data_IF_113747585253
#
_entry.id   IF_113747585253
#
_cell.length_a   1.000
_cell.length_b   1.000
_cell.length_c   1.000
_cell.angle_alpha   90.00
_cell.angle_beta   90.00
_cell.angle_gamma   90.00
#
_symmetry.space_group_name_H-M   'P 1'
#
loop_
_entity.id
_entity.type
_entity.pdbx_description
1 polymer ?
#
# COMPACT_ATOMS: atom_id res chain seq x y z
N UNK A 1 -9.20 11.87 11.25
CA UNK A 1 -9.72 10.29 10.90
C UNK A 1 -8.79 9.97 9.85
N UNK A 2 -9.26 8.66 9.62
CA UNK A 2 -8.77 8.14 8.21
C UNK A 2 -9.52 6.77 8.47
N UNK A 3 -9.47 5.85 7.66
CA UNK A 3 -10.31 5.12 7.18
C UNK A 3 -9.11 3.63 6.22
N UNK A 4 -8.56 2.66 7.33
CA UNK A 4 -7.65 2.06 6.49
C UNK A 4 -8.47 0.68 5.76
N UNK A 5 -8.33 0.56 4.75
CA UNK A 5 -9.00 -0.48 3.82
C UNK A 5 -7.80 -1.42 3.67
N UNK A 6 -8.22 -3.01 3.77
CA UNK A 6 -6.80 -3.86 3.55
C UNK A 6 -7.95 -4.86 2.52
N UNK A 7 -6.97 -5.52 0.91
CA UNK A 7 -7.38 -6.06 0.44
C UNK A 7 -6.95 -7.42 0.75
N UNK A 8 -7.34 -8.71 0.97
CA UNK A 8 -6.96 -9.95 1.26
C UNK A 8 -7.60 -10.92 -0.45
N UNK A 9 -6.80 -11.56 -0.17
CA UNK A 9 -6.91 -12.98 -1.27
C UNK A 9 -7.45 -13.96 -0.39
N UNK A 10 -8.77 -14.64 -1.11
CA UNK A 10 -9.48 -15.52 -0.68
C UNK A 10 -11.01 -14.93 0.35
N UNK A 11 -11.12 -16.34 1.25
CA UNK A 11 -12.70 -15.72 1.57
C UNK A 11 -12.97 -15.38 3.20
N UNK A 12 -11.98 -14.69 3.78
CA UNK A 12 -12.00 -14.24 4.87
C UNK A 12 -10.94 -12.80 4.94
N UNK A 13 -10.84 -12.07 5.45
CA UNK A 13 -9.92 -11.13 5.92
C UNK A 13 -9.36 -11.59 7.06
N UNK A 14 -8.57 -12.42 6.84
CA UNK A 14 -7.34 -13.00 7.48
C UNK A 14 -5.90 -13.19 7.08
N UNK A 15 -5.08 -13.71 7.64
CA UNK A 15 -3.72 -13.21 7.02
C UNK A 15 -2.93 -12.10 6.59
N UNK A 16 -2.24 -11.98 5.81
CA UNK A 16 -1.16 -10.66 5.64
C UNK A 16 -2.45 -10.40 4.26
N UNK A 17 -2.69 -9.00 4.17
CA UNK A 17 -3.07 -8.33 2.85
C UNK A 17 -2.04 -7.89 1.92
N UNK A 18 -2.68 -8.09 0.65
CA UNK A 18 -1.40 -7.92 -0.45
C UNK A 18 -1.84 -6.55 -0.76
N UNK A 19 -2.71 -5.48 -0.12
CA UNK A 19 -2.70 -4.29 -0.28
C UNK A 19 -3.34 -3.27 1.11
N UNK A 20 -2.84 -2.84 1.63
CA UNK A 20 -3.36 -1.36 2.81
C UNK A 20 -3.61 -0.18 1.79
N UNK A 21 -4.69 0.51 2.35
CA UNK A 21 -4.82 1.63 1.96
C UNK A 21 -5.25 2.90 2.69
N UNK A 22 -4.49 3.48 3.53
CA UNK A 22 -5.10 4.81 3.95
C UNK A 22 -5.70 5.42 3.54
N UNK A 23 -6.71 6.36 3.79
CA UNK A 23 -7.14 7.29 3.10
C UNK A 23 -7.68 8.59 4.12
N UNK A 24 -8.03 10.09 4.05
CA UNK A 24 -8.67 10.67 5.01
C UNK A 24 -10.25 10.83 4.60
N UNK A 25 -10.97 9.76 5.89
CA UNK A 25 -12.33 9.98 5.68
C UNK A 25 -13.24 10.38 7.43
N UNK A 26 -13.35 11.86 6.62
CA UNK A 26 -14.07 12.44 8.48
C UNK A 26 -15.69 11.46 8.70
N UNK A 27 -16.04 11.02 7.44
CA UNK A 27 -17.51 10.09 8.20
C UNK A 27 -16.46 8.91 8.66
N UNK A 28 -15.88 8.20 8.72
CA UNK A 28 -14.98 7.24 9.06
C UNK A 28 -15.62 6.70 10.76
N UNK A 29 -16.43 6.18 10.94
CA UNK A 29 -17.05 5.40 12.17
C UNK A 29 -16.25 3.85 12.32
N UNK A 30 -16.71 3.72 14.01
CA UNK A 30 -16.56 2.23 13.95
C UNK A 30 -17.59 1.30 13.17
N UNK A 31 -18.41 1.77 12.93
CA UNK A 31 -19.89 1.01 12.30
C UNK A 31 -19.89 0.94 11.03
N UNK A 32 -18.87 1.72 10.14
CA UNK A 32 -18.47 1.72 8.87
C UNK A 32 -16.74 0.40 8.79
N UNK A 33 -16.43 -0.74 9.92
CA UNK A 33 -15.71 -1.42 10.19
C UNK A 33 -16.28 -2.93 9.49
N UNK A 34 -15.69 -3.62 8.69
CA UNK A 34 -16.40 -4.80 7.89
C UNK A 34 -15.50 -5.63 7.69
N UNK A 35 -15.68 -6.98 7.23
CA UNK A 35 -14.97 -7.90 6.52
C UNK A 35 -16.14 -8.32 5.59
N UNK A 36 -15.92 -8.05 3.93
CA UNK A 36 -17.05 -8.55 3.28
C UNK A 36 -16.33 -8.59 1.75
N UNK A 37 -17.11 -9.40 1.12
CA UNK A 37 -16.41 -9.85 -0.37
C UNK A 37 -16.59 -8.36 -1.06
N UNK A 38 -15.26 -7.90 -1.61
CA UNK A 38 -15.24 -7.17 -2.55
C UNK A 38 -15.85 -7.25 -3.86
N UNK A 39 -17.38 -6.33 -3.73
CA UNK A 39 -17.92 -6.47 -4.93
C UNK A 39 -17.30 -5.89 -6.24
N UNK A 40 -16.15 -6.38 -6.91
CA UNK A 40 -15.93 -5.21 -8.16
C UNK A 40 -15.84 -5.55 -9.27
N UNK A 41 -17.74 -5.33 -9.35
CA UNK A 41 -18.54 -5.39 -10.34
C UNK A 41 -18.20 -6.62 -11.47
N UNK A 42 -17.94 -7.03 -11.16
CA UNK A 42 -17.59 -8.72 -12.03
C UNK A 42 -17.81 -9.91 -11.42
N UNK A 43 -19.30 -10.83 -12.42
CA UNK A 43 -19.68 -12.13 -11.94
C UNK A 43 -18.48 -13.46 -11.92
N UNK A 44 -17.04 -13.25 -11.82
CA UNK A 44 -16.19 -14.27 -12.07
C UNK A 44 -15.86 -14.10 -10.32
N UNK A 45 -16.54 -14.80 -9.49
CA UNK A 45 -15.87 -14.51 -7.97
C UNK A 45 -14.00 -15.27 -8.24
N UNK A 46 -13.24 -13.90 -8.10
CA UNK A 46 -11.92 -13.93 -6.96
C UNK A 46 -12.79 -13.86 -5.62
N UNK A 47 -12.12 -14.49 -4.79
CA UNK A 47 -12.36 -14.97 -3.32
C UNK A 47 -11.56 -13.29 -2.72
N UNK A 48 -12.14 -11.93 -3.53
CA UNK A 48 -11.36 -11.08 -2.72
C UNK A 48 -12.29 -10.57 -1.49
N UNK A 49 -11.39 -10.37 -0.19
CA UNK A 49 -12.23 -9.94 0.37
C UNK A 49 -11.76 -8.52 0.92
N UNK A 50 -12.36 -7.46 0.99
CA UNK A 50 -11.84 -5.80 1.68
C UNK A 50 -12.23 -5.82 3.12
N UNK A 51 -11.51 -5.71 4.02
CA UNK A 51 -11.76 -5.16 5.45
C UNK A 51 -11.39 -3.10 5.34
N UNK A 52 -12.38 -2.78 6.76
CA UNK A 52 -12.38 -1.30 6.92
C UNK A 52 -11.92 -1.02 7.75
N UNK A 53 -11.30 -0.45 8.80
CA UNK A 53 -11.14 -0.02 9.95
C UNK A 53 -10.95 1.07 9.96
N UNK A 54 -11.34 2.43 11.05
CA UNK A 54 -11.47 3.76 11.58
C UNK A 54 -10.20 4.07 12.41
N UNK A 55 -9.43 4.90 12.18
CA UNK A 55 -8.53 5.18 13.18
C UNK A 55 -7.98 6.91 13.11
N UNK A 56 -7.42 7.40 14.06
CA UNK A 56 -6.93 8.65 14.21
C UNK A 56 -5.40 8.32 13.73
N UNK A 57 -4.70 6.63 14.23
CA UNK A 57 -3.45 6.87 13.81
C UNK A 57 -3.17 5.98 12.79
N UNK A 58 -3.44 6.31 11.21
CA UNK A 58 -3.39 5.53 10.23
C UNK A 58 -2.09 4.90 10.00
N UNK A 59 -1.03 5.57 10.36
CA UNK A 59 0.95 4.64 10.78
C UNK A 59 0.70 3.13 11.32
N UNK A 60 0.13 3.22 12.72
CA UNK A 60 0.05 2.22 13.87
C UNK A 60 -1.12 1.37 12.93
N UNK A 61 -2.11 1.88 12.78
CA UNK A 61 -3.28 0.56 12.05
C UNK A 61 -2.71 0.09 10.57
N UNK A 62 -2.05 0.72 9.82
CA UNK A 62 -1.78 0.26 8.95
C UNK A 62 -0.48 -1.34 9.13
N UNK A 63 0.28 -0.95 9.94
CA UNK A 63 1.38 -1.39 10.73
C UNK A 63 1.25 -2.81 11.39
N UNK A 64 -0.25 -2.82 12.11
CA UNK A 64 -0.75 -3.42 12.70
C UNK A 64 -1.24 -5.01 11.39
N UNK A 65 -1.79 -3.93 10.55
CA UNK A 65 -2.43 -4.80 8.82
C UNK A 65 -1.67 -5.98 8.65
N UNK A 66 -0.07 -6.10 8.41
CA UNK A 66 0.83 -6.63 8.27
C UNK A 66 1.57 -7.52 9.01
N UNK A 67 1.37 -7.16 10.46
CA UNK A 67 1.75 -7.82 11.95
C UNK A 67 3.09 -8.42 11.73
N UNK A 68 3.88 -9.42 12.10
CA UNK A 68 5.09 -9.39 11.91
C UNK A 68 6.06 -9.63 10.52
N UNK A 69 4.51 -9.79 8.97
CA UNK A 69 5.41 -9.83 7.93
C UNK A 69 6.06 -8.83 7.07
N UNK A 70 7.54 -8.64 6.68
CA UNK A 70 7.77 -7.42 6.53
C UNK A 70 7.27 -6.99 5.40
N UNK A 71 6.83 -5.32 5.04
CA UNK A 71 6.44 -4.35 4.49
C UNK A 71 6.78 -3.40 3.69
N UNK A 72 6.29 -2.54 2.84
CA UNK A 72 6.95 -1.50 2.75
C UNK A 72 5.73 -0.35 2.23
N UNK A 73 5.72 0.51 2.84
CA UNK A 73 4.58 1.65 2.71
C UNK A 73 5.00 2.70 1.95
N UNK A 74 4.40 3.35 1.24
CA UNK A 74 4.30 4.50 0.61
C UNK A 74 3.03 5.76 0.80
N UNK A 75 3.99 6.94 1.55
CA UNK A 75 2.54 7.52 2.19
C UNK A 75 2.98 9.03 1.04
N UNK A 76 2.03 9.82 0.80
CA UNK A 76 1.96 10.75 -0.14
C UNK A 76 1.00 12.14 1.21
N UNK A 77 2.23 12.59 0.74
CA UNK A 77 1.47 14.21 1.43
C UNK A 77 1.35 14.97 0.36
N UNK A 78 0.60 16.19 0.17
CA UNK A 78 -0.35 17.27 -0.48
C UNK A 78 0.82 18.53 -0.19
N UNK A 79 1.82 18.73 1.18
CA UNK A 79 2.74 19.51 0.72
C UNK A 79 4.31 19.18 1.23
N UNK A 80 5.14 20.12 0.84
CA UNK A 80 6.87 20.21 0.67
C UNK A 80 7.13 20.07 2.16
N UNK A 81 6.23 19.89 2.96
CA UNK A 81 6.60 19.78 4.96
C UNK A 81 6.27 17.86 5.12
N UNK A 82 5.61 17.43 4.33
CA UNK A 82 4.97 16.61 5.20
C UNK A 82 4.11 16.35 6.01
N UNK A 83 3.47 17.70 6.22
CA UNK A 83 2.40 17.55 7.56
C UNK A 83 1.40 17.22 6.85
N UNK A 84 0.40 17.65 5.79
CA UNK A 84 -0.51 17.13 5.06
C UNK A 84 -0.99 15.97 4.75
N UNK A 85 -1.42 14.89 5.29
CA UNK A 85 -1.34 13.69 4.75
C UNK A 85 -2.16 13.64 3.53
N UNK A 86 -1.77 13.15 2.45
CA UNK A 86 -3.05 12.90 1.11
C UNK A 86 -3.33 11.18 1.30
N UNK A 87 -2.65 10.53 0.98
CA UNK A 87 -2.88 8.95 0.88
C UNK A 87 -1.66 7.92 1.06
N UNK A 88 -1.82 6.74 1.70
CA UNK A 88 -1.01 5.67 2.24
C UNK A 88 -1.40 4.72 1.46
N UNK A 89 -0.21 4.16 0.91
CA UNK A 89 -0.11 2.34 0.52
C UNK A 89 0.50 2.06 1.52
N UNK A 90 0.57 0.52 1.26
CA UNK A 90 1.19 -0.24 2.03
C UNK A 90 0.95 -2.09 1.62
N UNK A 91 2.31 -2.08 0.74
CA UNK A 91 2.34 -3.64 0.60
C UNK A 91 3.21 -4.60 1.37
N UNK A 92 2.73 -5.87 1.32
CA UNK A 92 3.79 -7.20 1.33
C UNK A 92 5.17 -7.50 1.13
N UNK A 93 6.14 -6.95 1.50
CA UNK A 93 7.54 -7.02 0.94
C UNK A 93 7.98 -8.54 0.41
N UNK A 94 7.52 -9.32 0.04
CA UNK A 94 7.48 -10.77 -0.08
C UNK A 94 8.01 -10.55 -1.42
N UNK A 95 8.59 -10.15 -2.44
CA UNK A 95 8.77 -10.05 -3.56
C UNK A 95 8.26 -10.68 -4.47
N UNK A 96 6.89 -11.17 -3.87
CA UNK A 96 6.37 -11.51 -5.28
C UNK A 96 5.04 -10.60 -5.62
N UNK A 97 4.73 -11.08 -6.96
CA UNK A 97 3.50 -9.95 -7.28
C UNK A 97 2.34 -10.03 -6.69
N UNK A 98 1.85 -9.16 -6.40
CA UNK A 98 0.93 -9.08 -5.09
C UNK A 98 -0.05 -7.85 -5.96
N UNK A 99 -1.50 -8.25 -5.68
CA UNK A 99 -2.60 -7.57 -6.55
C UNK A 99 -3.55 -8.00 -6.89
N UNK A 100 -4.72 -7.85 -6.81
CA UNK A 100 -5.58 -8.34 -7.92
C UNK A 100 -6.22 -7.76 -9.33
N UNK A 101 -6.89 -9.03 -10.10
CA UNK A 101 -7.97 -7.86 -10.86
C UNK A 101 -8.93 -7.83 -10.86
N UNK A 102 -8.74 -6.40 -11.01
CA UNK A 102 -9.99 -5.28 -11.33
C UNK A 102 -10.34 -4.85 -12.69
N UNK A 103 -11.26 -5.16 -13.23
CA UNK A 103 -11.49 -4.99 -14.37
C UNK A 103 -11.48 -2.91 -14.61
N UNK A 104 -11.68 -2.76 -13.62
CA UNK A 104 -11.13 -0.74 -13.69
C UNK A 104 -9.75 -0.23 -12.75
N UNK A 105 -9.32 -1.01 -12.24
CA UNK A 105 -8.12 -0.57 -11.31
C UNK A 105 -6.62 -1.64 -10.77
N UNK A 106 -6.81 -2.44 -11.88
CA UNK A 106 -5.44 -3.92 -11.46
C UNK A 106 -4.43 -2.81 -12.15
N UNK A 107 -3.56 -3.03 -10.93
CA UNK A 107 -2.53 -2.67 -10.54
C UNK A 107 -1.56 -4.06 -9.37
N UNK A 108 -0.72 -4.32 -9.96
CA UNK A 108 0.15 -5.40 -9.80
C UNK A 108 1.53 -4.59 -9.19
N UNK A 109 1.58 -5.46 -7.93
CA UNK A 109 2.76 -4.54 -7.38
C UNK A 109 3.95 -5.80 -6.89
N UNK A 110 5.23 -5.72 -6.94
CA UNK A 110 6.34 -6.04 -6.59
C UNK A 110 7.21 -4.83 -5.34
N UNK A 111 6.65 -5.56 -3.79
CA UNK A 111 7.72 -4.48 -3.02
C UNK A 111 8.83 -5.55 -2.04
N UNK A 112 9.85 -4.81 -2.02
CA UNK A 112 11.22 -5.55 -1.49
C UNK A 112 11.84 -4.33 -0.56
N UNK A 113 12.27 -5.40 0.21
CA UNK A 113 13.24 -4.92 1.46
C UNK A 113 14.54 -5.41 0.80
N UNK A 114 15.63 -4.48 0.61
CA UNK A 114 16.78 -5.11 0.13
C UNK A 114 18.15 -5.09 1.45
N UNK A 115 19.01 -6.17 0.96
CA UNK A 115 19.82 -6.34 2.41
C UNK A 115 20.78 -5.17 2.30
N UNK A 116 20.59 -4.05 1.64
CA UNK A 116 21.37 -2.59 1.44
C UNK A 116 20.89 -1.87 2.74
N UNK A 117 19.68 -2.30 3.03
CA UNK A 117 18.55 -1.07 3.90
C UNK A 117 17.77 -0.39 2.93
N UNK A 118 17.70 -0.68 1.21
CA UNK A 118 16.83 -0.15 0.09
C UNK A 118 15.54 -0.62 0.57
N UNK A 119 14.26 0.10 0.29
CA UNK A 119 13.10 -0.53 -0.26
C UNK A 119 12.62 -0.28 -1.58
N UNK A 120 11.46 -0.67 -2.31
CA UNK A 120 11.50 -0.39 -4.03
C UNK A 120 9.99 -1.18 -3.73
N UNK A 121 9.38 -0.27 -4.53
CA UNK A 121 7.91 -0.95 -4.99
C UNK A 121 7.94 -0.69 -6.87
N UNK A 122 7.46 -1.83 -7.32
CA UNK A 122 7.60 -2.08 -8.62
C UNK A 122 6.49 -2.09 -9.05
N UNK A 123 5.24 -1.43 -9.95
CA UNK A 123 4.33 -1.48 -10.28
C UNK A 123 3.95 -2.25 -12.16
N UNK A 124 3.12 -3.04 -12.55
CA UNK A 124 2.61 -3.53 -13.32
C UNK A 124 1.04 -3.54 -13.63
N UNK A 125 1.14 -3.51 -14.68
CA UNK A 125 -0.50 -3.66 -15.34
C UNK A 125 -0.82 -4.97 -15.93
N UNK A 126 0.11 -6.08 -15.59
CA UNK A 126 -0.59 -7.56 -15.25
C UNK A 126 0.27 -8.62 -14.16
N UNK A 127 -0.33 -9.33 -14.32
CA UNK A 127 -0.17 -10.62 -13.90
C UNK A 127 0.80 -11.81 -14.75
N UNK A 128 2.17 -11.65 -14.40
CA UNK A 128 2.93 -12.33 -13.29
C UNK A 128 3.96 -11.22 -12.79
N UNK A 129 3.52 -10.04 -12.97
CA UNK A 129 5.13 -9.09 -13.23
C UNK A 129 5.76 -9.29 -14.24
N UNK A 130 5.82 -9.39 -15.54
CA UNK A 130 6.67 -9.64 -16.18
C UNK A 130 7.06 -8.08 -16.99
N UNK A 131 8.45 -8.03 -17.14
CA UNK A 131 8.75 -6.74 -17.34
C UNK A 131 8.31 -5.57 -18.59
N UNK A 132 7.00 -6.68 -19.69
CA UNK A 132 6.57 -6.30 -20.94
C UNK A 132 5.49 -5.65 -20.00
N UNK A 133 5.03 -5.85 -18.91
CA UNK A 133 3.89 -4.90 -17.96
C UNK A 133 4.28 -4.36 -17.26
N UNK A 134 5.79 -4.40 -17.11
CA UNK A 134 6.28 -2.87 -16.41
C UNK A 134 6.02 -1.89 -16.52
N UNK A 135 5.54 -0.40 -15.62
CA UNK A 135 5.56 0.58 -15.93
C UNK A 135 6.49 2.02 -14.95
N UNK A 136 6.32 1.33 -13.87
CA UNK A 136 6.99 2.04 -12.57
C UNK A 136 7.90 1.50 -11.39
N UNK A 137 8.88 1.87 -11.12
CA UNK A 137 9.14 1.57 -9.77
C UNK A 137 9.74 2.90 -8.94
N UNK A 138 9.55 2.74 -8.21
CA UNK A 138 10.06 3.66 -6.74
C UNK A 138 11.13 2.75 -6.41
N UNK A 139 11.81 3.74 -4.95
CA UNK A 139 13.08 3.40 -4.52
C UNK A 139 13.20 4.22 -3.70
N UNK A 140 13.60 3.56 -1.88
CA UNK A 140 14.16 4.82 -0.92
C UNK A 140 15.33 4.01 -0.45
N UNK A 141 16.28 4.25 -0.79
CA UNK A 141 17.49 4.37 0.24
C UNK A 141 18.11 5.11 1.41
N UNK A 142 18.52 4.50 2.35
CA UNK A 142 19.38 4.96 3.33
C UNK A 142 20.67 5.02 2.86
N UNK A 143 21.70 6.21 2.66
CA UNK A 143 20.91 7.81 2.65
C UNK A 143 21.18 8.53 1.32
N UNK A 144 19.97 8.29 0.63
CA UNK A 144 19.88 9.13 -0.36
C UNK A 144 18.13 10.01 0.12
N UNK A 145 18.48 10.75 0.20
CA UNK A 145 17.92 12.08 0.01
C UNK A 145 17.98 12.77 -0.92
N UNK A 146 17.75 12.03 -2.50
CA UNK A 146 17.71 12.70 -3.83
C UNK A 146 16.58 13.08 -4.19
N UNK A 147 16.10 13.58 -3.92
CA UNK A 147 15.25 14.60 -5.00
C UNK A 147 15.00 13.83 -6.29
N UNK A 148 14.10 12.65 -6.83
CA UNK A 148 13.54 12.67 -7.74
C UNK A 148 12.67 13.63 -8.45
N UNK A 149 13.17 14.52 -10.14
CA UNK A 149 12.92 15.39 -10.58
C UNK A 149 12.03 15.34 -11.27
N UNK A 150 10.84 14.59 -11.46
CA UNK A 150 9.92 14.44 -12.26
C UNK A 150 8.45 13.82 -11.40
N UNK A 151 8.14 14.09 -10.29
CA UNK A 151 7.23 14.44 -9.55
C UNK A 151 6.90 15.40 -8.21
N UNK A 152 5.89 16.58 -8.94
CA UNK A 152 6.13 17.23 -7.65
C UNK A 152 5.03 17.07 -6.46
N UNK A 153 4.87 15.65 -6.36
CA UNK A 153 4.34 15.56 -5.01
C UNK A 153 5.95 14.69 -3.97
N UNK A 154 5.41 15.27 -2.71
CA UNK A 154 6.39 14.36 -1.47
C UNK A 154 5.74 12.33 -1.49
N UNK A 155 6.81 11.80 -1.96
CA UNK A 155 6.69 10.59 -1.60
C UNK A 155 7.59 10.12 -0.51
N UNK A 156 7.16 9.60 0.85
CA UNK A 156 7.61 9.15 1.91
C UNK A 156 7.70 7.53 1.72
N UNK A 157 8.52 6.59 1.79
CA UNK A 157 9.08 5.79 1.70
C UNK A 157 9.19 4.91 3.31
N UNK A 158 8.36 4.57 4.03
CA UNK A 158 8.46 3.92 5.47
C UNK A 158 9.15 2.29 5.89
N UNK A 159 10.25 2.28 5.98
CA UNK A 159 10.64 1.24 5.83
C UNK A 159 10.92 0.67 7.63
N UNK A 160 10.03 -0.50 7.53
CA UNK A 160 9.87 -0.84 8.78
C UNK A 160 11.17 -1.86 9.52
N UNK A 161 12.20 -1.12 9.66
CA UNK A 161 13.60 -1.13 10.38
C UNK A 161 14.44 0.22 10.91
N UNK A 162 13.98 1.70 9.93
CA UNK A 162 14.29 3.04 10.29
C UNK A 162 13.43 3.87 9.66
N UNK A 163 12.73 4.58 10.39
CA UNK A 163 12.20 6.07 9.88
C UNK A 163 12.95 7.01 8.63
N UNK A 164 12.98 7.39 8.08
CA UNK A 164 13.43 8.47 7.06
C UNK A 164 12.18 8.52 5.85
N UNK A 165 11.70 9.89 6.19
CA UNK A 165 10.53 10.54 5.00
C UNK A 165 11.48 10.88 4.14
N UNK A 166 10.61 11.31 2.76
CA UNK A 166 10.84 12.02 1.97
C UNK A 166 9.63 12.74 1.69
N UNK A 167 9.66 13.94 2.49
CA UNK A 167 11.11 15.03 3.06
C UNK A 167 11.85 14.34 3.51
#
# INVERSE_FOLDING_TARGET
>A
MYSIQSHYTGAACDGTPYSVTALENSTCTAEMETCTAYEGNSSTITADMISIECTNDYVTAMRQKFGDSPYVFQITYQDESCSSFSIGYGFPASGNCEGSFNESESYYVVARLNSSGSSSIEYFSANPCLSDSWYMTQIATTPILAKDSRYPSALSLELASGFLSSC
#
